data_IF_437387737873
#
_entry.id   IF_437387737873
#
_cell.length_a   1.000
_cell.length_b   1.000
_cell.length_c   1.000
_cell.angle_alpha   90.00
_cell.angle_beta   90.00
_cell.angle_gamma   90.00
#
_symmetry.space_group_name_H-M   'P 1'
#
loop_
_entity.id
_entity.type
_entity.pdbx_description
1 polymer ?
#
# COMPACT_ATOMS: atom_id res chain seq x y z
N UNK A 1 11.97 32.82 -9.69
CA UNK A 1 11.08 32.60 -8.43
C UNK A 1 9.89 30.83 -8.67
N UNK A 2 8.88 31.67 -9.04
CA UNK A 2 7.68 30.83 -9.54
C UNK A 2 8.22 29.17 -9.86
N UNK A 3 8.98 28.95 -11.12
CA UNK A 3 9.47 27.86 -11.42
C UNK A 3 10.72 26.66 -10.58
N UNK A 4 11.15 27.16 -10.01
CA UNK A 4 11.49 26.49 -8.74
C UNK A 4 10.38 25.82 -7.84
N UNK A 5 9.56 26.39 -7.24
CA UNK A 5 7.68 26.28 -6.60
C UNK A 5 7.35 24.55 -7.24
N UNK A 6 7.73 24.63 -8.61
CA UNK A 6 7.05 23.53 -9.22
C UNK A 6 7.39 22.19 -9.61
N UNK A 7 8.84 22.35 -9.23
CA UNK A 7 10.23 21.74 -9.29
C UNK A 7 9.98 20.54 -8.04
N UNK A 8 9.20 21.77 -6.89
CA UNK A 8 9.85 21.26 -5.31
C UNK A 8 8.61 20.25 -5.29
N UNK A 9 7.46 20.80 -5.78
CA UNK A 9 6.09 19.68 -5.43
C UNK A 9 5.83 18.70 -5.98
N UNK A 10 6.48 18.11 -7.11
CA UNK A 10 6.49 16.81 -7.46
C UNK A 10 7.43 15.42 -6.48
N UNK A 11 7.96 15.88 -5.45
CA UNK A 11 8.98 14.98 -4.49
C UNK A 11 7.48 14.86 -2.84
N UNK A 12 6.57 16.19 -3.05
CA UNK A 12 5.90 16.33 -1.80
C UNK A 12 4.44 15.64 -1.58
N UNK A 13 3.99 14.79 -2.30
CA UNK A 13 2.59 14.05 -2.17
C UNK A 13 3.07 13.03 -1.41
N UNK A 14 2.58 13.13 0.13
CA UNK A 14 3.36 11.57 0.99
C UNK A 14 2.53 10.62 0.45
N UNK A 15 3.27 9.53 -0.48
CA UNK A 15 2.10 8.20 -0.50
C UNK A 15 2.58 7.48 0.62
N UNK A 16 1.58 7.55 1.33
CA UNK A 16 1.93 6.78 2.70
C UNK A 16 0.71 5.94 2.32
N UNK A 17 1.55 4.28 2.44
CA UNK A 17 -0.03 3.35 2.19
C UNK A 17 -0.55 3.25 3.43
N UNK A 18 -1.55 3.71 3.68
CA UNK A 18 -2.83 3.48 5.08
C UNK A 18 -3.64 2.55 4.31
N UNK A 19 -2.88 1.49 5.76
CA UNK A 19 -3.09 0.35 5.80
C UNK A 19 -4.63 0.12 6.64
N UNK A 20 -5.85 -0.78 6.02
CA UNK A 20 -7.35 -0.44 6.46
C UNK A 20 -7.31 -1.83 6.41
N UNK A 21 -7.58 -2.67 7.36
CA UNK A 21 -7.99 -4.40 7.84
C UNK A 21 -9.60 -3.95 7.55
N UNK A 22 -9.91 -5.02 6.60
CA UNK A 22 -11.09 -4.65 5.73
C UNK A 22 -12.17 -6.01 6.56
N UNK A 23 -12.05 -5.72 7.90
CA UNK A 23 -12.76 -6.81 8.61
C UNK A 23 -14.78 -6.47 8.47
N UNK A 24 -14.85 -5.42 8.65
CA UNK A 24 -16.33 -5.00 8.37
C UNK A 24 -16.69 -3.58 8.48
N UNK A 25 -17.16 -3.22 7.13
CA UNK A 25 -17.47 -1.78 6.80
C UNK A 25 -19.20 -1.17 8.11
N UNK A 26 -18.21 -0.73 8.96
CA UNK A 26 -19.16 0.02 9.51
C UNK A 26 -19.02 1.92 9.43
N UNK A 27 -19.98 2.42 9.60
CA UNK A 27 -19.80 3.95 9.64
C UNK A 27 -18.12 4.51 10.07
N UNK A 28 -17.73 4.14 11.19
CA UNK A 28 -15.88 4.49 11.33
C UNK A 28 -15.48 4.47 10.21
N UNK A 29 -15.25 3.28 9.55
CA UNK A 29 -14.66 3.29 8.37
C UNK A 29 -14.70 4.33 7.17
N UNK A 30 -15.46 5.00 6.50
CA UNK A 30 -15.87 6.13 6.33
C UNK A 30 -15.52 7.31 6.92
N UNK A 31 -15.50 7.15 8.01
CA UNK A 31 -14.49 8.39 8.73
C UNK A 31 -13.05 8.49 8.67
N UNK A 32 -12.62 7.45 8.92
CA UNK A 32 -11.24 7.05 8.66
C UNK A 32 -10.84 7.62 7.28
N UNK A 33 -11.49 6.93 6.21
CA UNK A 33 -11.46 7.53 4.65
C UNK A 33 -11.30 9.03 4.72
N UNK A 34 -12.39 9.50 4.96
CA UNK A 34 -12.60 11.10 4.99
C UNK A 34 -11.33 12.04 5.73
N UNK A 35 -11.47 11.30 6.80
CA UNK A 35 -9.88 11.81 7.81
C UNK A 35 -8.58 11.55 6.85
N UNK A 36 -8.07 11.04 6.20
CA UNK A 36 -6.83 10.70 5.08
C UNK A 36 -6.83 11.62 4.18
N UNK A 37 -8.17 12.20 3.64
CA UNK A 37 -7.92 13.61 2.17
C UNK A 37 -7.61 15.15 3.54
N UNK A 38 -7.58 15.09 4.63
CA UNK A 38 -7.49 16.20 5.67
C UNK A 38 -5.98 16.11 5.87
N UNK A 39 -5.44 15.11 5.98
CA UNK A 39 -3.92 14.69 6.22
C UNK A 39 -2.85 14.95 5.07
N UNK A 40 -3.72 14.92 3.97
CA UNK A 40 -2.42 15.06 2.99
C UNK A 40 -2.21 13.25 2.11
N UNK A 41 -2.51 12.08 2.23
CA UNK A 41 -2.39 11.35 1.43
C UNK A 41 -2.91 11.91 -0.01
N UNK A 42 -2.36 11.51 -0.76
CA UNK A 42 -2.55 11.11 -2.16
C UNK A 42 -2.69 9.19 -2.62
N UNK A 43 -2.65 8.43 -1.89
CA UNK A 43 -3.07 7.08 -2.63
C UNK A 43 -3.22 6.17 -0.73
N UNK A 44 -4.36 5.26 -0.86
CA UNK A 44 -4.95 5.00 0.43
C UNK A 44 -4.77 3.20 -0.42
N UNK A 45 -4.41 2.38 0.56
CA UNK A 45 -4.47 1.13 0.09
C UNK A 45 -5.28 0.18 1.07
N UNK A 46 -6.61 -0.42 0.66
CA UNK A 46 -7.59 -1.43 1.39
C UNK A 46 -6.89 -2.59 1.61
N UNK A 47 -7.04 -2.92 2.57
CA UNK A 47 -5.88 -4.49 3.01
C UNK A 47 -6.73 -5.34 3.95
N UNK A 48 -7.02 -6.23 2.98
CA UNK A 48 -7.69 -7.36 3.27
C UNK A 48 -6.45 -8.59 4.15
N UNK A 49 -7.09 -8.85 5.17
CA UNK A 49 -6.21 -9.78 6.23
C UNK A 49 -6.66 -11.00 5.99
N UNK A 50 -6.08 -12.35 5.53
CA UNK A 50 -6.48 -13.72 6.12
C UNK A 50 -5.20 -14.12 6.41
N UNK A 51 -6.10 -14.88 7.76
CA UNK A 51 -5.55 -15.46 8.98
C UNK A 51 -6.02 -17.08 8.93
N UNK A 52 -5.31 -17.92 8.35
CA UNK A 52 -5.49 -19.48 8.25
C UNK A 52 -5.62 -20.36 8.98
N UNK A 53 -6.37 -19.76 10.47
CA UNK A 53 -6.43 -20.37 11.87
C UNK A 53 -7.68 -21.29 11.47
N UNK A 54 -8.37 -21.15 10.60
CA UNK A 54 -9.56 -22.24 10.32
C UNK A 54 -9.46 -22.47 9.15
N UNK A 55 -9.56 -23.99 8.76
CA UNK A 55 -8.73 -24.94 7.70
C UNK A 55 -9.86 -24.28 6.35
N UNK A 56 -9.23 -23.63 4.96
CA UNK A 56 -10.04 -23.27 3.85
C UNK A 56 -10.38 -22.28 3.87
N UNK A 57 -10.20 -21.41 4.42
CA UNK A 57 -10.52 -20.19 3.55
C UNK A 57 -10.29 -19.90 2.22
N UNK A 58 -10.95 -19.60 1.19
CA UNK A 58 -10.81 -19.23 -0.02
C UNK A 58 -10.67 -17.37 0.00
N UNK A 59 -9.43 -17.49 -0.86
CA UNK A 59 -8.72 -15.77 -1.14
C UNK A 59 -10.69 -15.35 -1.70
N UNK A 60 -11.48 -14.44 -0.85
CA UNK A 60 -12.25 -13.60 -1.74
C UNK A 60 -12.51 -12.57 -2.89
N UNK A 61 -12.49 -12.55 -4.14
CA UNK A 61 -12.60 -11.31 -4.74
C UNK A 61 -12.20 -9.77 -4.64
N UNK A 62 -11.12 -9.09 -4.81
CA UNK A 62 -11.17 -7.62 -4.04
C UNK A 62 -12.39 -6.44 -4.16
N UNK A 63 -13.06 -5.87 -3.28
CA UNK A 63 -13.78 -5.22 -3.10
C UNK A 63 -13.72 -4.43 -4.40
N UNK A 64 -13.65 -3.85 -5.50
CA UNK A 64 -13.57 -3.07 -6.56
C UNK A 64 -13.76 -1.32 -5.92
N UNK A 65 -13.02 -0.61 -5.83
CA UNK A 65 -12.79 0.92 -5.50
C UNK A 65 -14.14 1.47 -6.26
N UNK A 66 -14.51 1.64 -7.63
CA UNK A 66 -15.41 2.11 -7.80
C UNK A 66 -16.98 1.87 -7.31
N UNK A 67 -16.87 0.74 -6.57
CA UNK A 67 -18.39 0.53 -6.16
C UNK A 67 -18.43 1.15 -4.33
N UNK A 68 -17.35 1.19 -3.98
CA UNK A 68 -17.07 1.32 -2.45
C UNK A 68 -17.06 3.01 -2.37
N UNK A 69 -16.51 3.88 -3.32
CA UNK A 69 -16.50 5.17 -3.33
C UNK A 69 -16.98 5.93 -4.83
N UNK A 70 -18.25 6.19 -4.84
CA UNK A 70 -18.90 6.70 -5.79
C UNK A 70 -18.32 7.57 -7.07
N UNK A 71 -17.78 8.94 -5.75
CA UNK A 71 -16.90 10.14 -5.84
C UNK A 71 -15.51 10.28 -5.08
N UNK A 72 -14.73 9.85 -5.41
CA UNK A 72 -13.43 10.38 -4.61
C UNK A 72 -13.30 11.86 -4.63
N UNK A 73 -13.01 12.11 -3.08
CA UNK A 73 -12.51 13.29 -3.06
C UNK A 73 -10.73 14.04 -3.45
N UNK A 74 -10.62 15.00 -4.33
CA UNK A 74 -9.93 15.36 -4.84
C UNK A 74 -8.82 16.19 -3.71
N UNK A 75 -7.38 15.77 -3.67
CA UNK A 75 -6.82 15.50 -2.40
C UNK A 75 -6.14 17.33 -1.89
N UNK A 76 -6.13 17.54 -0.94
CA UNK A 76 -5.72 18.80 -0.67
C UNK A 76 -4.62 19.16 -0.91
N UNK A 77 -4.23 20.03 -1.54
CA UNK A 77 -2.80 20.98 -2.41
C UNK A 77 -2.46 20.40 -3.64
N UNK A 78 -3.29 19.30 -4.38
CA UNK A 78 -3.22 18.62 -5.45
C UNK A 78 -4.65 18.60 -6.02
N UNK A 79 -4.77 18.45 -7.62
CA UNK A 79 -5.85 18.64 -8.55
C UNK A 79 -5.89 16.83 -8.68
N UNK A 80 -5.15 16.39 -8.06
CA UNK A 80 -5.57 14.62 -8.43
C UNK A 80 -6.21 14.04 -7.58
N UNK A 81 -6.63 13.08 -8.02
CA UNK A 81 -8.10 12.30 -7.15
C UNK A 81 -7.26 11.25 -6.62
N UNK A 82 -7.36 11.15 -5.52
CA UNK A 82 -6.97 9.67 -4.55
C UNK A 82 -7.03 8.32 -5.29
N UNK A 83 -5.92 7.88 -5.36
CA UNK A 83 -5.68 6.84 -5.78
C UNK A 83 -5.88 5.66 -4.88
N UNK A 84 -7.01 4.57 -4.75
CA UNK A 84 -7.36 3.98 -4.10
C UNK A 84 -7.01 2.12 -4.22
N UNK A 85 -6.34 1.39 -3.94
CA UNK A 85 -5.51 0.20 -4.00
C UNK A 85 -6.09 -0.69 -3.54
N UNK A 86 -6.05 -2.23 -3.97
CA UNK A 86 -6.64 -3.02 -3.21
C UNK A 86 -4.54 -4.27 -2.49
N UNK A 87 -5.04 -4.24 -1.33
CA UNK A 87 -3.79 -5.32 -0.94
C UNK A 87 -4.72 -6.40 -0.23
N UNK A 88 -4.02 -7.56 -0.31
CA UNK A 88 -3.98 -8.77 -0.14
C UNK A 88 -2.47 -8.84 1.30
N UNK A 89 -3.07 -9.02 2.48
CA UNK A 89 -2.05 -9.35 4.07
C UNK A 89 -2.33 -10.79 4.26
N UNK A 90 -1.44 -11.93 3.78
CA UNK A 90 -1.26 -13.00 4.58
C UNK A 90 -0.53 -13.42 5.92
N UNK A 91 -1.07 -13.97 7.15
CA UNK A 91 -1.17 -13.99 7.97
C UNK A 91 -0.05 -15.65 7.88
N UNK A 92 1.28 -15.66 7.84
CA UNK A 92 1.68 -17.16 7.42
C UNK A 92 2.44 -17.95 9.00
N UNK A 93 1.04 -19.00 9.26
CA UNK A 93 2.19 -19.64 10.77
C UNK A 93 2.46 -20.72 9.84
N UNK A 94 2.13 -21.83 9.16
CA UNK A 94 2.90 -22.67 8.37
C UNK A 94 3.15 -22.46 6.70
N UNK A 95 3.78 -23.71 6.86
CA UNK A 95 4.81 -23.46 5.19
C UNK A 95 3.41 -23.93 4.20
N UNK A 96 2.57 -25.02 4.63
CA UNK A 96 1.54 -24.76 4.06
C UNK A 96 0.87 -23.97 3.12
N UNK A 97 0.71 -22.72 3.98
CA UNK A 97 -0.19 -21.34 3.29
C UNK A 97 0.43 -21.39 2.52
N UNK A 98 1.78 -21.35 2.23
CA UNK A 98 3.44 -20.52 1.45
C UNK A 98 2.88 -21.54 0.15
N UNK A 99 2.26 -22.29 -0.36
CA UNK A 99 1.95 -22.97 -1.00
C UNK A 99 0.94 -22.39 -2.03
N UNK A 100 -0.48 -21.96 -1.26
CA UNK A 100 -1.41 -21.24 -2.06
C UNK A 100 -1.08 -20.24 -2.48
N UNK A 101 -0.04 -19.65 -2.14
CA UNK A 101 0.87 -18.17 -3.01
C UNK A 101 1.52 -18.79 -3.83
N UNK A 102 2.07 -19.62 -4.07
CA UNK A 102 2.89 -20.09 -5.07
C UNK A 102 2.24 -20.65 -6.36
N UNK A 103 0.93 -21.84 -5.52
CA UNK A 103 -0.24 -21.87 -6.37
C UNK A 103 -1.04 -21.28 -7.45
N UNK A 104 -0.71 -19.69 -7.24
CA UNK A 104 -1.44 -18.71 -7.87
C UNK A 104 -3.01 -18.68 -8.10
N UNK A 105 -3.54 -18.52 -7.40
CA UNK A 105 -4.86 -18.51 -7.14
C UNK A 105 -5.21 -17.67 -8.09
N UNK A 106 -6.26 -18.08 -8.63
CA UNK A 106 -6.54 -16.70 -9.50
C UNK A 106 -7.15 -15.36 -9.36
N UNK A 107 -7.43 -15.31 -7.40
CA UNK A 107 -7.78 -14.74 -7.02
C UNK A 107 -7.01 -13.19 -6.28
N UNK A 108 -5.78 -14.21 -5.82
CA UNK A 108 -4.57 -13.79 -5.73
C UNK A 108 -3.98 -12.53 -6.82
N UNK A 109 -4.11 -12.79 -7.95
CA UNK A 109 -3.44 -12.04 -8.73
C UNK A 109 -4.18 -10.32 -9.44
N UNK A 110 -5.97 -10.55 -8.66
CA UNK A 110 -6.64 -9.55 -8.57
C UNK A 110 -5.88 -8.34 -7.51
N UNK A 111 -5.94 -8.68 -6.41
CA UNK A 111 -4.92 -8.07 -5.77
C UNK A 111 -3.43 -7.06 -6.16
N UNK A 112 -4.02 -5.51 -6.02
CA UNK A 112 -2.47 -4.69 -6.21
C UNK A 112 -1.38 -5.04 -5.38
N UNK A 113 -1.12 -4.99 -4.19
CA UNK A 113 -0.59 -5.76 -3.63
C UNK A 113 -0.54 -6.86 -3.34
N UNK A 114 0.67 -7.48 -2.50
CA UNK A 114 0.83 -8.66 -1.91
C UNK A 114 1.32 -8.62 -0.99
N UNK A 115 0.89 -8.97 0.47
CA UNK A 115 2.11 -8.50 1.25
C UNK A 115 2.01 -10.03 2.25
N UNK A 116 2.99 -10.45 3.22
CA UNK A 116 2.91 -11.73 4.24
C UNK A 116 3.28 -11.06 5.12
N UNK A 117 2.88 -11.75 6.13
CA UNK A 117 3.19 -11.75 8.12
C UNK A 117 3.30 -12.64 8.17
N UNK A 118 4.90 -12.92 8.26
CA UNK A 118 5.95 -14.63 8.91
C UNK A 118 5.50 -14.38 10.34
N UNK A 119 4.87 -15.59 11.03
CA UNK A 119 5.21 -15.77 12.58
C UNK A 119 6.51 -16.42 12.69
N UNK A 120 7.03 -16.93 11.92
CA UNK A 120 8.72 -17.69 12.46
C UNK A 120 9.59 -17.41 11.88
N UNK A 121 10.76 -17.64 12.19
CA UNK A 121 11.86 -17.25 11.40
C UNK A 121 12.35 -18.25 10.07
N UNK A 122 12.06 -19.47 9.77
CA UNK A 122 11.74 -20.28 8.68
C UNK A 122 11.09 -19.89 7.71
N UNK A 123 9.63 -18.82 8.18
CA UNK A 123 8.54 -18.46 7.01
C UNK A 123 9.11 -17.40 6.61
N UNK A 124 9.42 -16.36 7.44
CA UNK A 124 10.75 -15.19 7.47
C UNK A 124 11.42 -15.16 5.95
N UNK A 125 12.16 -16.45 6.26
CA UNK A 125 13.44 -16.55 5.07
C UNK A 125 12.68 -17.08 4.19
N UNK A 126 11.58 -18.04 4.16
CA UNK A 126 10.57 -18.32 3.10
C UNK A 126 10.18 -16.87 2.59
N UNK A 127 9.51 -16.59 2.75
CA UNK A 127 9.18 -14.95 2.54
C UNK A 127 10.55 -14.39 1.46
N UNK A 128 11.29 -14.16 1.93
CA UNK A 128 12.18 -13.33 1.69
C UNK A 128 12.98 -14.06 0.07
N UNK A 129 13.07 -15.11 0.48
CA UNK A 129 13.93 -15.81 -0.72
C UNK A 129 13.01 -16.90 -2.38
N UNK A 130 11.81 -17.05 -1.77
CA UNK A 130 11.26 -18.01 -2.36
C UNK A 130 9.95 -17.33 -2.87
N UNK A 131 8.99 -16.15 -2.17
CA UNK A 131 7.58 -16.12 -2.23
C UNK A 131 8.02 -14.92 -3.29
N UNK A 132 7.10 -15.14 -3.96
CA UNK A 132 6.27 -13.60 -4.83
C UNK A 132 5.65 -12.38 -4.51
N UNK A 133 6.08 -12.05 -3.33
CA UNK A 133 5.58 -11.13 -2.46
C UNK A 133 5.94 -9.58 -3.02
N UNK A 134 5.16 -8.18 -2.56
CA UNK A 134 5.73 -7.13 -2.47
C UNK A 134 6.27 -6.70 -1.63
N UNK A 135 5.40 -7.52 -0.44
CA UNK A 135 6.30 -6.31 0.54
C UNK A 135 5.78 -7.46 1.78
N UNK A 136 7.18 -7.63 2.99
CA UNK A 136 7.21 -8.71 4.23
C UNK A 136 6.98 -7.70 5.19
N UNK A 137 5.81 -7.50 5.79
CA UNK A 137 5.18 -7.40 7.28
C UNK A 137 6.20 -7.52 8.75
N UNK A 138 6.60 -6.82 9.19
CA UNK A 138 7.56 -7.22 10.13
C UNK A 138 6.12 -7.10 11.66
N UNK A 139 6.07 -8.54 11.99
CA UNK A 139 5.84 -8.16 13.43
C UNK A 139 6.49 -7.25 14.64
N UNK A 140 5.78 -5.89 15.58
CA UNK A 140 5.83 -4.84 16.16
C UNK A 140 5.66 -5.14 17.45
N UNK A 141 4.29 -5.58 17.48
CA UNK A 141 3.22 -5.74 18.38
C UNK A 141 3.55 -6.38 20.06
N UNK A 142 4.96 -7.87 19.97
CA UNK A 142 4.91 -8.70 21.04
C UNK A 142 7.10 -8.26 20.21
N UNK A 143 7.69 -8.97 21.47
CA UNK A 143 9.09 -9.23 21.18
C UNK A 143 9.01 -10.43 19.91
N UNK A 144 9.99 -10.14 18.97
CA UNK A 144 10.43 -10.58 18.09
C UNK A 144 10.67 -12.68 18.70
N UNK A 145 10.38 -13.39 18.26
CA UNK A 145 11.01 -14.25 18.63
C UNK A 145 12.19 -14.89 18.13
N UNK A 146 12.41 -14.58 17.57
CA UNK A 146 13.70 -14.54 16.36
C UNK A 146 14.52 -13.64 15.97
N UNK A 147 16.30 -13.49 15.38
CA UNK A 147 16.56 -12.41 14.83
C UNK A 147 16.56 -12.41 13.79
N UNK A 148 16.83 -11.06 13.36
CA UNK A 148 17.14 -11.02 11.92
C UNK A 148 18.41 -11.41 11.17
N UNK A 149 18.44 -11.97 10.16
CA UNK A 149 19.95 -12.63 9.65
C UNK A 149 19.93 -11.75 8.26
N UNK A 150 20.99 -11.57 7.99
CA UNK A 150 21.72 -10.86 7.08
C UNK A 150 20.99 -11.07 5.69
N UNK A 151 21.68 -12.68 5.18
CA UNK A 151 20.99 -13.39 3.96
C UNK A 151 19.84 -13.33 3.46
N UNK A 152 19.11 -13.65 3.91
CA UNK A 152 17.52 -13.44 3.50
C UNK A 152 16.80 -12.16 3.43
N UNK A 153 17.78 -11.25 4.35
CA UNK A 153 17.25 -9.55 4.21
C UNK A 153 18.01 -8.73 2.76
N UNK A 154 18.98 -8.97 2.44
CA UNK A 154 19.92 -9.14 1.25
C UNK A 154 19.01 -9.62 0.30
N UNK A 155 19.00 -10.57 0.47
CA UNK A 155 17.72 -11.01 -0.75
C UNK A 155 16.63 -10.84 -0.92
N UNK A 156 16.13 -10.13 -0.29
CA UNK A 156 14.75 -9.86 -0.42
C UNK A 156 15.21 -7.88 -1.02
N UNK A 157 15.82 -7.40 -0.60
CA UNK A 157 16.65 -6.04 -1.04
C UNK A 157 16.76 -6.28 -2.56
N UNK A 158 17.66 -6.98 -3.28
CA UNK A 158 17.99 -7.52 -4.04
C UNK A 158 16.63 -8.21 -5.21
N UNK A 159 15.71 -8.62 -4.90
CA UNK A 159 14.63 -8.99 -5.27
C UNK A 159 13.38 -7.96 -5.61
N UNK A 160 13.80 -6.38 -4.98
CA UNK A 160 13.07 -5.91 -4.76
C UNK A 160 11.41 -5.38 -4.05
N UNK A 161 11.88 -6.85 -2.76
CA UNK A 161 11.13 -7.10 -1.85
C UNK A 161 10.67 -5.14 -0.56
N UNK A 162 9.99 -4.67 -0.14
CA UNK A 162 10.02 -4.06 0.41
C UNK A 162 9.17 -4.52 2.28
N UNK A 163 10.41 -3.97 3.53
CA UNK A 163 9.44 -4.53 4.72
C UNK A 163 8.47 -3.28 5.04
N UNK A 164 7.59 -4.15 5.55
CA UNK A 164 6.82 -3.21 6.45
C UNK A 164 6.88 -3.06 7.61
N UNK A 165 6.68 -1.53 8.23
CA UNK A 165 6.82 -1.39 9.69
C UNK A 165 5.21 -0.68 9.87
N UNK A 166 4.88 -1.14 10.68
CA UNK A 166 3.41 -0.24 11.80
C UNK A 166 4.06 0.59 12.66
N UNK A 167 3.38 1.73 12.44
CA UNK A 167 3.71 2.54 13.46
C UNK A 167 2.89 2.86 14.64
N UNK A 168 1.40 2.23 14.49
CA UNK A 168 0.69 2.96 15.43
C UNK A 168 0.22 1.94 16.64
N UNK A 169 0.95 0.68 16.83
CA UNK A 169 1.31 0.53 18.07
C UNK A 169 2.31 1.08 18.83
N UNK A 170 3.16 1.70 18.04
CA UNK A 170 4.24 2.59 18.97
C UNK A 170 3.15 3.74 19.56
N UNK A 171 1.70 4.19 18.94
CA UNK A 171 0.92 5.33 19.59
C UNK A 171 0.17 4.76 20.52
N UNK A 172 -0.51 3.48 20.35
CA UNK A 172 -1.71 2.94 21.39
C UNK A 172 -1.14 2.33 22.36
N UNK A 173 0.05 2.03 22.79
CA UNK A 173 0.46 1.34 24.01
C UNK A 173 2.00 1.55 24.46
N UNK A 174 2.45 1.99 25.48
CA UNK A 174 3.24 1.96 26.19
C UNK A 174 4.59 0.83 25.73
N UNK A 175 4.10 -0.76 26.13
CA UNK A 175 4.21 -1.64 26.00
C UNK A 175 4.84 -2.24 24.69
N UNK A 176 4.31 -1.82 23.81
CA UNK A 176 3.75 -2.29 22.32
C UNK A 176 4.91 -1.00 21.87
N UNK A 177 4.90 -0.02 22.01
CA UNK A 177 5.94 1.13 21.45
C UNK A 177 7.29 0.30 21.62
N UNK A 178 7.87 0.05 23.39
CA UNK A 178 9.17 -0.80 23.27
C UNK A 178 9.86 -1.45 22.25
N UNK A 179 8.38 -2.69 22.24
CA UNK A 179 8.82 -3.38 21.30
C UNK A 179 8.79 -3.33 20.04
N UNK A 180 8.15 -2.40 19.04
CA UNK A 180 8.15 -1.98 17.98
C UNK A 180 9.53 -1.02 18.01
N UNK A 181 9.96 0.00 18.57
CA UNK A 181 10.83 0.47 18.38
C UNK A 181 12.37 -0.75 18.49
N UNK A 182 12.33 -1.29 19.14
CA UNK A 182 13.43 -2.74 19.63
C UNK A 182 13.48 -3.42 18.23
N UNK A 183 12.16 -3.83 17.87
CA UNK A 183 12.69 -4.62 16.70
C UNK A 183 12.48 -3.77 15.38
N UNK A 184 12.44 -2.51 15.28
CA UNK A 184 12.58 -1.91 14.45
C UNK A 184 14.25 -1.16 14.10
N UNK A 185 14.61 -1.12 15.00
CA UNK A 185 16.04 -0.64 14.97
C UNK A 185 17.28 -1.73 15.06
N UNK A 186 16.47 -3.13 15.68
CA UNK A 186 16.73 -4.33 14.90
C UNK A 186 16.81 -5.12 13.37
N UNK A 187 15.75 -4.10 12.76
CA UNK A 187 15.85 -4.42 11.32
C UNK A 187 16.73 -3.42 10.87
N UNK A 188 16.43 -2.44 11.20
CA UNK A 188 17.48 -1.03 10.53
C UNK A 188 19.00 -1.37 10.67
N UNK A 189 19.30 -2.31 11.65
CA UNK A 189 21.33 -2.72 11.94
C UNK A 189 21.38 -3.77 10.75
N UNK A 190 20.43 -4.32 9.94
CA UNK A 190 20.45 -5.05 9.41
C UNK A 190 20.63 -4.86 7.41
N UNK A 191 19.05 -4.14 7.51
CA UNK A 191 18.41 -3.71 6.57
C UNK A 191 19.56 -2.18 5.73
N UNK A 192 20.18 -1.76 6.65
CA UNK A 192 20.97 -0.18 6.64
C UNK A 192 19.84 0.40 6.01
N UNK A 193 18.49 0.86 6.48
CA UNK A 193 17.84 1.75 6.24
C UNK A 193 17.18 1.76 4.25
N UNK A 194 17.49 0.44 3.91
CA UNK A 194 17.03 0.05 1.94
C UNK A 194 15.35 -0.74 2.41
N UNK A 195 14.99 -0.69 1.29
CA UNK A 195 13.71 -0.79 1.19
C UNK A 195 12.33 -1.01 2.58
N UNK A 196 12.58 0.06 3.16
CA UNK A 196 11.92 0.38 4.18
C UNK A 196 10.23 1.23 3.60
N UNK A 197 8.91 0.49 4.01
CA UNK A 197 7.72 0.84 4.42
C UNK A 197 7.46 0.93 5.38
N UNK A 198 6.61 2.40 5.78
CA UNK A 198 6.08 3.11 7.12
C UNK A 198 4.62 2.86 6.67
N UNK A 199 3.82 2.23 7.36
CA UNK A 199 2.31 2.08 7.44
C UNK A 199 1.70 2.40 8.79
N UNK A 200 0.42 3.38 8.36
CA UNK A 200 -0.34 3.14 9.59
C UNK A 200 -1.18 1.85 10.40
N UNK A 201 -1.82 0.81 9.38
CA UNK A 201 -2.75 -0.09 9.76
C UNK A 201 -3.69 0.50 11.12
N UNK A 202 -4.19 1.84 10.82
CA UNK A 202 -4.72 2.26 11.99
C UNK A 202 -6.69 2.08 11.56
N UNK A 203 -7.27 1.63 12.57
CA UNK A 203 -8.35 1.12 12.73
C UNK A 203 -9.32 2.35 13.43
N UNK A 204 -8.98 3.62 13.66
CA UNK A 204 -9.28 4.52 14.18
C UNK A 204 -8.97 5.87 13.82
N UNK A 205 -10.05 6.80 13.45
CA UNK A 205 -8.68 8.26 12.76
C UNK A 205 -8.44 8.72 13.27
N UNK A 206 -8.32 8.90 14.67
CA UNK A 206 -7.27 9.71 15.46
C UNK A 206 -5.90 9.08 15.60
N UNK A 207 -5.82 7.24 15.12
CA UNK A 207 -4.24 6.56 14.91
C UNK A 207 -3.34 7.38 13.72
N UNK A 208 -4.20 8.20 12.65
CA UNK A 208 -3.77 8.62 11.96
C UNK A 208 -2.82 9.74 11.76
N UNK A 209 -1.79 10.02 11.08
CA UNK A 209 -0.80 11.20 11.50
C UNK A 209 -0.20 11.40 9.87
N UNK A 210 0.23 13.23 10.14
CA UNK A 210 0.88 14.20 8.75
C UNK A 210 1.85 12.74 8.50
N UNK A 211 1.83 12.82 7.08
CA UNK A 211 3.30 12.03 6.43
C UNK A 211 4.49 12.84 6.71
N UNK A 212 4.48 14.22 6.97
CA UNK A 212 5.42 14.23 7.34
C UNK A 212 6.10 13.54 8.91
N UNK A 213 4.86 14.32 9.59
CA UNK A 213 4.93 13.41 11.43
C UNK A 213 5.24 11.58 11.28
N UNK A 214 4.98 10.64 10.36
CA UNK A 214 5.07 9.42 10.07
C UNK A 214 6.82 9.76 9.49
N UNK A 215 7.15 10.32 8.86
CA UNK A 215 8.56 10.30 8.59
C UNK A 215 9.58 10.51 9.88
N UNK A 216 8.99 11.77 10.65
CA UNK A 216 9.59 12.02 12.20
C UNK A 216 9.65 10.41 12.99
N UNK A 217 8.52 10.29 13.12
CA UNK A 217 8.80 8.76 13.42
C UNK A 217 9.59 7.97 13.41
N UNK A 218 9.49 7.99 11.35
CA UNK A 218 11.02 7.13 11.26
C UNK A 218 12.37 7.02 11.88
N UNK A 219 12.68 8.38 12.03
CA UNK A 219 13.65 8.69 12.75
C UNK A 219 13.94 8.17 14.37
N UNK A 220 13.04 7.85 14.83
CA UNK A 220 12.77 7.02 16.00
C UNK A 220 13.02 5.45 15.60
N UNK A 221 13.12 5.38 14.52
CA UNK A 221 13.33 3.78 14.08
C UNK A 221 14.39 3.91 13.77
N UNK A 222 15.36 3.91 13.94
CA UNK A 222 16.87 4.23 13.22
C UNK A 222 17.00 4.98 11.70
N UNK A 223 16.19 5.33 11.11
CA UNK A 223 16.41 5.47 9.84
C UNK A 223 16.60 7.06 9.83
N UNK A 224 17.90 7.51 9.19
CA UNK A 224 18.11 8.60 8.72
C UNK A 224 16.93 9.46 7.70
N UNK A 225 16.94 11.12 8.21
CA UNK A 225 16.07 11.90 7.38
C UNK A 225 15.80 11.41 5.50
N UNK A 226 16.83 11.46 5.27
CA UNK A 226 16.50 10.72 3.83
C UNK A 226 15.58 9.55 3.71
N UNK A 227 16.30 8.39 4.30
CA UNK A 227 15.44 7.66 4.54
C UNK A 227 14.42 6.70 4.64
N UNK A 228 14.03 8.27 5.97
CA UNK A 228 12.71 8.21 6.79
C UNK A 228 11.54 8.82 5.70
N UNK A 229 11.97 9.88 4.68
CA UNK A 229 10.89 10.42 4.02
C UNK A 229 11.32 9.85 2.60
N UNK A 230 11.99 8.61 2.24
CA UNK A 230 11.77 7.94 1.52
C UNK A 230 10.78 6.78 1.51
N UNK A 231 11.28 5.75 2.57
CA UNK A 231 10.01 5.39 3.53
C UNK A 231 8.42 5.27 3.10
N UNK A 232 8.50 6.87 3.10
CA UNK A 232 6.85 7.09 3.04
C UNK A 232 6.09 7.56 1.85
N UNK A 233 7.50 8.11 0.80
CA UNK A 233 7.55 8.38 -0.44
C UNK A 233 7.47 7.36 -1.53
N UNK A 234 9.37 7.53 -1.78
CA UNK A 234 9.84 6.97 -3.34
C UNK A 234 9.40 5.46 -2.51
N UNK A 235 10.05 4.92 -1.34
CA UNK A 235 9.80 3.70 -1.47
C UNK A 235 8.65 2.54 -1.32
N UNK A 236 7.25 3.51 -1.13
CA UNK A 236 6.04 3.02 -1.21
C UNK A 236 5.57 3.12 -2.74
N UNK A 237 6.00 4.02 -3.40
CA UNK A 237 5.81 4.43 -5.43
C UNK A 237 6.13 2.68 -5.61
N UNK A 238 7.83 2.49 -5.13
CA UNK A 238 8.35 1.61 -6.09
C UNK A 238 7.45 0.35 -5.69
N UNK A 239 7.33 0.12 -4.34
CA UNK A 239 6.10 -0.96 -4.16
C UNK A 239 4.77 -1.26 -4.86
N UNK A 240 4.68 -0.25 -5.20
CA UNK A 240 3.18 -0.47 -6.26
C UNK A 240 3.92 -0.91 -7.49
N UNK A 241 4.90 -0.38 -7.72
CA UNK A 241 5.28 -0.47 -9.07
C UNK A 241 5.72 -2.09 -9.28
N UNK A 242 6.42 -2.61 -7.95
CA UNK A 242 6.83 -3.94 -8.06
C UNK A 242 5.89 -4.80 -8.30
N UNK A 243 4.04 -4.71 -7.46
CA UNK A 243 3.18 -5.24 -7.94
C UNK A 243 2.25 -4.79 -9.38
N UNK A 244 2.59 -3.68 -10.17
CA UNK A 244 1.99 -3.55 -11.09
C UNK A 244 3.14 -4.35 -12.15
N UNK A 245 4.47 -4.95 -11.95
CA UNK A 245 5.68 -5.57 -12.23
C UNK A 245 4.85 -7.23 -12.62
N UNK A 246 4.81 -7.34 -10.74
CA UNK A 246 3.70 -8.68 -10.87
C UNK A 246 2.39 -9.22 -11.27
N UNK A 247 1.58 -8.36 -11.94
CA UNK A 247 0.54 -7.98 -12.58
C UNK A 247 0.48 -8.53 -14.02
N UNK A 248 1.60 -7.52 -14.63
CA UNK A 248 2.08 -7.52 -15.94
C UNK A 248 3.19 -8.78 -16.11
N UNK A 249 3.31 -9.30 -17.33
CA UNK A 249 4.00 -10.33 -17.80
C UNK A 249 5.70 -9.47 -17.68
N UNK A 250 6.01 -9.30 -16.19
CA UNK A 250 6.99 -9.02 -15.97
C UNK A 250 7.68 -7.60 -16.70
N UNK A 251 7.32 -6.46 -16.88
CA UNK A 251 7.71 -5.39 -17.98
C UNK A 251 6.69 -5.06 -18.65
N UNK A 252 5.97 -6.13 -19.96
CA UNK A 252 5.02 -5.67 -20.65
C UNK A 252 3.63 -5.24 -20.26
N UNK A 253 3.39 -4.30 -19.83
CA UNK A 253 2.02 -3.58 -19.93
C UNK A 253 1.15 -3.60 -20.64
N UNK A 254 0.23 -4.34 -21.37
CA UNK A 254 -0.53 -3.91 -22.46
C UNK A 254 -1.51 -2.87 -21.80
N UNK A 255 -1.85 -1.46 -22.52
CA UNK A 255 -3.22 -0.72 -22.11
C UNK A 255 -3.68 -0.85 -23.73
N UNK A 256 -5.12 -1.68 -23.26
CA UNK A 256 -6.14 -1.14 -24.43
C UNK A 256 -6.59 0.53 -24.07
N UNK A 257 -6.13 0.83 -24.92
CA UNK A 257 -6.86 2.71 -25.06
C UNK A 257 -8.12 1.97 -25.76
N UNK A 258 -9.30 2.31 -24.96
CA UNK A 258 -10.94 2.73 -25.10
C UNK A 258 -10.65 3.96 -25.45
N UNK A 259 -10.80 4.37 -26.77
CA UNK A 259 -11.47 5.26 -26.86
C UNK A 259 -12.78 5.60 -26.58
N UNK A 260 -13.10 6.82 -25.78
CA UNK A 260 -14.54 7.34 -25.23
C UNK A 260 -14.91 7.53 -26.54
N UNK A 261 -16.09 7.05 -27.22
CA UNK A 261 -17.14 7.56 -27.89
C UNK A 261 -17.44 8.44 -27.76
N UNK A 262 -16.96 9.95 -28.17
CA UNK A 262 -17.90 10.71 -28.55
C UNK A 262 -19.45 10.71 -28.33
N UNK A 263 -19.69 10.42 -27.46
CA UNK A 263 -20.98 10.90 -27.61
C UNK A 263 -21.57 11.81 -28.04
N UNK A 264 -22.34 11.77 -29.71
CA UNK A 264 -22.69 13.07 -30.74
C UNK A 264 -24.13 13.37 -29.70
N UNK A 265 -24.18 14.36 -29.01
CA UNK A 265 -25.34 15.21 -28.47
C UNK A 265 -25.76 15.07 -29.69
N UNK A 266 -27.53 14.32 -29.54
CA UNK A 266 -28.53 14.38 -30.69
C UNK A 266 -28.76 16.60 -30.51
N UNK A 267 -28.63 17.25 -31.63
CA UNK A 267 -28.86 18.35 -31.62
C UNK A 267 -30.09 18.10 -32.69
N UNK A 268 -31.64 18.26 -32.22
CA UNK A 268 -32.88 18.52 -32.62
C UNK A 268 -32.65 19.43 -34.21
N UNK A 269 -33.87 19.30 -34.91
CA UNK A 269 -33.48 19.57 -36.18
C UNK A 269 -33.45 21.85 -36.58
N UNK A 270 -32.90 21.79 -36.96
CA UNK A 270 -32.99 23.18 -37.88
C UNK A 270 -33.75 22.82 -38.91
N UNK A 271 -34.85 24.31 -38.43
CA UNK A 271 -35.89 24.30 -39.44
C UNK A 271 -35.18 25.55 -40.63
N UNK A 272 -35.98 25.32 -41.78
CA UNK A 272 -35.93 25.94 -43.15
C UNK A 272 -34.95 26.53 -43.27
N UNK A 273 -34.84 26.66 -44.96
CA UNK A 273 -34.77 27.35 -45.97
C UNK A 273 -34.87 26.81 -47.56
N UNK A 274 -36.04 27.10 -47.94
CA UNK A 274 -36.31 26.93 -49.32
C UNK A 274 -35.10 27.40 -50.14
N UNK A 275 -34.67 26.63 -51.27
CA UNK A 275 -33.91 27.20 -52.09
C UNK A 275 -35.17 27.06 -53.43
N UNK A 276 -35.13 28.53 -54.02
CA UNK A 276 -36.48 28.98 -55.14
C UNK A 276 -35.12 28.84 -56.38
N UNK A 277 -35.49 27.80 -57.48
CA UNK A 277 -34.79 27.36 -58.54
C UNK A 277 -35.50 28.80 -59.41
N UNK A 278 -34.26 29.27 -60.00
CA UNK A 278 -34.55 29.99 -61.56
C UNK A 278 -33.12 30.04 -62.30
#
# INVERSE_FOLDING_TARGET
>A
LLILRYISNEFLTGFCLALFPLVYWTKQSYDVFGFFFLVGYSAVALNHVVDFKEKKQEIAKPVSPSELFPSLPIVQGTSKQLKVLTRLTLVVSDPSHCNLLRSTSSNIRLYDIIAVFPKTEKLFHIACTTLDVDLVCINVTEKLPFYFRRPPVNMAIDRGIYFELLYTPAIKDSTMRRYTISNAISLMQICKGKNIVLSSAAERPLELRGPYDVANLGLLFGLSESEAKAAVSTNCRATILHGETRKSACGVVYTVKKLRKVEEEETLPACKKAKTQA
#
